data_IF_514660866809
#
_entry.id   IF_514660866809
#
_cell.length_a   1.000
_cell.length_b   1.000
_cell.length_c   1.000
_cell.angle_alpha   90.00
_cell.angle_beta   90.00
_cell.angle_gamma   90.00
#
_symmetry.space_group_name_H-M   'P 1'
#
loop_
_entity.id
_entity.type
_entity.pdbx_description
1 polymer ?
#
# COMPACT_ATOMS: atom_id res chain seq x y z
N UNK A 1 -25.87 6.88 -36.56
CA UNK A 1 -25.18 6.57 -35.40
C UNK A 1 -25.56 6.87 -34.24
N UNK A 2 -26.30 6.10 -33.36
CA UNK A 2 -26.20 6.62 -32.10
C UNK A 2 -25.53 6.70 -30.69
N UNK A 3 -24.88 7.82 -31.02
CA UNK A 3 -24.37 7.36 -29.48
C UNK A 3 -24.90 6.90 -28.28
N UNK A 4 -24.48 6.20 -27.57
CA UNK A 4 -24.99 5.26 -26.60
C UNK A 4 -24.15 5.83 -25.30
N UNK A 5 -24.64 6.70 -24.77
CA UNK A 5 -24.20 7.14 -23.16
C UNK A 5 -24.65 6.52 -22.28
N UNK A 6 -22.91 5.95 -22.12
CA UNK A 6 -22.60 4.98 -21.03
C UNK A 6 -22.65 6.01 -19.42
N UNK A 7 -23.86 5.36 -18.71
CA UNK A 7 -24.15 5.77 -17.66
C UNK A 7 -23.66 4.75 -16.88
N UNK A 8 -22.62 5.37 -16.22
CA UNK A 8 -22.25 4.70 -14.70
C UNK A 8 -23.20 5.25 -13.34
N UNK A 9 -24.01 4.21 -12.98
CA UNK A 9 -24.69 4.45 -12.08
C UNK A 9 -23.81 3.79 -10.52
N UNK A 10 -22.98 4.65 -10.01
CA UNK A 10 -22.90 4.49 -8.82
C UNK A 10 -23.66 4.22 -7.80
N UNK A 11 -23.44 2.40 -7.54
CA UNK A 11 -23.65 1.27 -6.66
C UNK A 11 -23.62 2.01 -4.88
N UNK A 12 -24.69 2.14 -4.43
CA UNK A 12 -24.31 2.22 -3.43
C UNK A 12 -23.58 1.24 -2.48
N UNK A 13 -22.41 2.17 -1.61
CA UNK A 13 -21.24 1.97 -1.41
C UNK A 13 -21.27 1.92 0.24
N UNK A 14 -22.48 1.54 0.65
CA UNK A 14 -22.72 1.28 1.92
C UNK A 14 -21.54 -0.13 2.55
N UNK A 15 -21.14 0.06 3.48
CA UNK A 15 -20.32 -1.07 3.90
C UNK A 15 -20.12 -2.50 3.11
N UNK A 16 -18.37 -2.08 2.72
CA UNK A 16 -17.55 -3.53 2.43
C UNK A 16 -17.24 -3.57 0.89
N UNK A 17 -17.40 -1.88 0.27
CA UNK A 17 -16.91 -1.55 -1.31
C UNK A 17 -15.52 -1.81 -1.40
N UNK A 18 -14.67 -2.19 -0.85
CA UNK A 18 -12.92 -2.75 -1.08
C UNK A 18 -13.19 -4.08 -1.57
N UNK A 19 -13.34 -4.65 -0.91
CA UNK A 19 -13.44 -6.48 -0.66
C UNK A 19 -14.19 -6.92 -2.62
N UNK A 20 -15.35 -5.69 -2.50
CA UNK A 20 -15.70 -5.93 -4.33
C UNK A 20 -15.02 -5.63 -4.83
N UNK A 21 -14.24 -4.14 -5.16
CA UNK A 21 -13.59 -3.90 -6.22
C UNK A 21 -12.02 -4.50 -6.64
N UNK A 22 -11.89 -5.51 -5.62
CA UNK A 22 -11.13 -6.57 -5.61
C UNK A 22 -11.09 -7.79 -6.19
N UNK A 23 -12.39 -8.09 -5.54
CA UNK A 23 -13.09 -9.47 -6.88
C UNK A 23 -13.40 -9.52 -8.14
N UNK A 24 -14.43 -7.97 -8.24
CA UNK A 24 -14.35 -7.73 -9.46
C UNK A 24 -13.44 -7.24 -10.69
N UNK A 25 -12.38 -6.89 -10.25
CA UNK A 25 -11.42 -7.23 -11.25
C UNK A 25 -10.37 -8.10 -11.63
N UNK A 26 -11.10 -9.19 -10.85
CA UNK A 26 -10.48 -11.02 -11.22
C UNK A 26 -11.55 -11.84 -11.58
N UNK A 27 -12.72 -11.53 -11.73
CA UNK A 27 -13.78 -12.03 -12.37
C UNK A 27 -13.73 -12.19 -13.62
N UNK A 28 -13.28 -11.13 -14.50
CA UNK A 28 -12.91 -11.38 -15.56
C UNK A 28 -12.26 -11.91 -16.33
N UNK A 29 -11.05 -12.70 -15.40
CA UNK A 29 -10.29 -14.10 -15.66
C UNK A 29 -10.73 -15.30 -15.38
N UNK A 30 -11.82 -15.07 -14.56
CA UNK A 30 -12.06 -16.45 -13.95
C UNK A 30 -13.53 -16.88 -14.65
N UNK A 31 -14.00 -16.84 -15.47
CA UNK A 31 -15.47 -17.08 -15.94
C UNK A 31 -14.77 -18.32 -17.49
N UNK A 32 -13.26 -18.36 -17.41
CA UNK A 32 -12.60 -19.20 -18.63
C UNK A 32 -12.27 -20.45 -18.36
N UNK A 33 -12.14 -20.55 -17.18
CA UNK A 33 -11.27 -22.07 -16.31
C UNK A 33 -12.43 -22.71 -15.64
N UNK A 34 -13.24 -23.95 -16.39
CA UNK A 34 -13.35 -24.58 -15.76
C UNK A 34 -13.12 -25.59 -14.54
N UNK A 35 -12.69 -25.32 -13.93
CA UNK A 35 -11.44 -26.40 -12.58
C UNK A 35 -12.99 -27.27 -12.57
N UNK A 36 -13.13 -27.95 -12.71
CA UNK A 36 -13.28 -29.77 -12.30
C UNK A 36 -12.31 -29.69 -11.48
N UNK A 37 -12.45 -29.82 -10.02
CA UNK A 37 -11.92 -30.53 -9.30
C UNK A 37 -12.30 -31.73 -9.07
N UNK A 38 -11.72 -32.64 -9.60
CA UNK A 38 -11.79 -34.63 -9.28
C UNK A 38 -11.60 -34.27 -7.66
N UNK A 39 -12.73 -34.94 -7.00
CA UNK A 39 -13.20 -34.92 -5.73
C UNK A 39 -12.72 -36.84 -6.11
N UNK A 40 -11.46 -37.29 -5.54
CA UNK A 40 -11.23 -38.68 -5.48
C UNK A 40 -11.59 -39.43 -4.15
N UNK A 41 -12.11 -38.63 -3.42
CA UNK A 41 -12.73 -39.41 -2.38
C UNK A 41 -14.04 -38.96 -1.46
N UNK A 42 -15.03 -39.84 -1.97
CA UNK A 42 -16.38 -39.62 -1.25
C UNK A 42 -16.78 -38.41 -0.56
N UNK A 43 -16.69 -37.40 -0.11
CA UNK A 43 -16.33 -36.02 0.47
C UNK A 43 -18.04 -35.31 0.11
N UNK A 44 -18.39 -35.01 1.21
CA UNK A 44 -19.84 -34.67 1.13
C UNK A 44 -19.55 -33.37 0.43
N UNK A 45 -20.32 -33.18 -0.03
CA UNK A 45 -20.60 -32.00 -1.57
C UNK A 45 -21.07 -30.42 -0.76
N UNK A 46 -19.63 -29.92 -0.02
CA UNK A 46 -20.05 -28.51 0.36
C UNK A 46 -20.24 -27.32 -0.80
N UNK A 47 -20.96 -27.04 -0.97
CA UNK A 47 -21.25 -25.72 -1.20
C UNK A 47 -20.52 -24.18 -0.95
N UNK A 48 -19.52 -24.19 -1.29
CA UNK A 48 -18.95 -23.07 -0.93
C UNK A 48 -19.44 -21.83 -1.46
N UNK A 49 -19.38 -20.48 -1.29
CA UNK A 49 -19.59 -19.68 -1.61
C UNK A 49 -17.53 -19.49 -2.44
N UNK A 50 -17.63 -19.29 -3.76
CA UNK A 50 -16.45 -19.32 -4.28
C UNK A 50 -15.43 -17.59 -4.14
N UNK A 51 -15.82 -16.98 -3.76
CA UNK A 51 -15.36 -16.01 -3.43
C UNK A 51 -14.52 -16.11 -1.97
N UNK A 52 -15.75 -16.20 -1.27
CA UNK A 52 -14.61 -16.35 0.38
C UNK A 52 -13.69 -17.77 0.01
N UNK A 53 -14.13 -18.91 -0.61
CA UNK A 53 -13.05 -19.81 -0.64
C UNK A 53 -11.75 -19.20 -1.04
N UNK A 54 -11.91 -18.41 -2.42
CA UNK A 54 -10.64 -18.26 -2.85
C UNK A 54 -9.72 -17.40 -1.78
N UNK A 55 -10.16 -16.22 -1.27
CA UNK A 55 -10.30 -15.33 -0.04
C UNK A 55 -9.18 -16.03 0.92
N UNK A 56 -10.27 -16.79 1.50
CA UNK A 56 -9.72 -17.86 2.81
C UNK A 56 -8.41 -18.97 2.39
N UNK A 57 -8.82 -19.09 1.47
CA UNK A 57 -7.28 -20.52 0.65
C UNK A 57 -6.29 -19.38 0.53
N UNK A 58 -6.35 -17.81 -0.05
CA UNK A 58 -5.30 -17.16 -0.12
C UNK A 58 -4.48 -16.79 1.01
N UNK A 59 -5.46 -16.23 1.66
CA UNK A 59 -5.24 -15.72 3.22
C UNK A 59 -4.17 -16.83 3.96
N UNK A 60 -4.70 -18.40 4.32
CA UNK A 60 -4.37 -18.97 5.02
C UNK A 60 -3.27 -19.95 3.93
N UNK A 61 -3.03 -19.42 2.89
CA UNK A 61 -1.52 -20.22 1.91
C UNK A 61 -0.64 -19.54 2.62
N UNK A 62 -0.70 -18.02 3.48
CA UNK A 62 -0.15 -17.06 3.90
C UNK A 62 0.43 -17.24 5.11
N UNK A 63 -0.21 -17.94 6.08
CA UNK A 63 -0.20 -18.36 7.64
C UNK A 63 -0.23 -19.80 7.63
N UNK A 64 -0.01 -20.62 7.20
CA UNK A 64 0.12 -22.02 7.22
C UNK A 64 1.00 -22.19 7.46
N UNK A 65 2.32 -22.00 7.47
CA UNK A 65 3.63 -21.76 7.52
C UNK A 65 4.02 -20.66 9.03
N UNK A 66 3.42 -20.46 9.32
CA UNK A 66 3.69 -19.36 10.48
C UNK A 66 4.26 -20.23 11.67
N UNK A 67 5.56 -20.13 12.06
CA UNK A 67 5.79 -21.31 12.94
C UNK A 67 5.83 -20.52 14.30
N UNK A 68 5.38 -20.54 15.30
CA UNK A 68 5.03 -20.05 16.74
C UNK A 68 6.04 -19.76 17.34
N UNK A 69 7.06 -20.00 16.95
CA UNK A 69 8.44 -19.86 17.22
C UNK A 69 8.79 -18.41 16.47
N UNK A 70 8.47 -18.45 15.66
CA UNK A 70 9.11 -17.18 14.54
C UNK A 70 7.92 -15.81 14.82
N UNK A 71 8.60 -14.68 14.82
CA UNK A 71 8.22 -13.13 15.39
C UNK A 71 7.03 -12.71 13.82
N UNK A 72 7.08 -13.88 12.72
CA UNK A 72 6.75 -13.55 11.19
C UNK A 72 5.43 -13.63 10.77
N UNK A 73 5.28 -12.58 10.31
CA UNK A 73 3.69 -13.24 9.74
C UNK A 73 3.87 -13.77 8.00
N UNK A 74 3.57 -14.63 8.28
CA UNK A 74 3.68 -16.06 7.14
C UNK A 74 3.57 -15.53 6.17
N UNK A 75 4.25 -14.62 5.52
CA UNK A 75 5.02 -14.51 3.90
C UNK A 75 5.67 -15.22 3.15
N UNK A 76 5.40 -16.34 2.63
CA UNK A 76 6.33 -17.76 2.07
C UNK A 76 6.51 -16.91 1.20
N UNK A 77 8.39 -16.83 0.75
CA UNK A 77 8.52 -16.52 -0.86
C UNK A 77 9.18 -17.82 -0.82
N UNK A 78 9.16 -18.06 -2.68
CA UNK A 78 9.23 -18.90 -3.01
C UNK A 78 10.61 -18.37 -4.15
N UNK A 79 11.67 -19.24 -3.95
CA UNK A 79 12.74 -18.58 -4.68
C UNK A 79 12.56 -19.76 -6.37
N UNK A 80 12.40 -20.53 -6.39
CA UNK A 80 11.58 -20.87 -7.45
C UNK A 80 10.42 -21.80 -7.32
N UNK A 81 9.98 -22.37 -8.48
CA UNK A 81 8.39 -23.02 -8.57
C UNK A 81 8.78 -24.71 -7.81
N UNK A 82 10.36 -24.94 -7.43
CA UNK A 82 10.35 -26.01 -6.88
C UNK A 82 10.29 -26.33 -5.23
N UNK A 83 10.62 -25.14 -4.61
CA UNK A 83 11.11 -24.48 -3.26
C UNK A 83 9.77 -25.23 -2.48
N UNK A 84 10.24 -25.80 -1.45
CA UNK A 84 9.46 -26.15 -0.53
C UNK A 84 8.94 -24.92 0.25
N UNK A 85 7.65 -25.41 0.98
CA UNK A 85 7.28 -24.16 1.89
C UNK A 85 8.45 -24.17 3.14
N UNK A 86 8.74 -24.98 3.66
CA UNK A 86 9.84 -24.39 4.91
C UNK A 86 11.02 -24.10 4.16
N UNK A 87 11.22 -23.36 3.22
CA UNK A 87 12.83 -22.89 2.80
C UNK A 87 12.28 -21.69 2.25
N UNK A 88 12.28 -20.59 3.35
CA UNK A 88 11.76 -19.38 3.97
C UNK A 88 13.06 -18.62 3.51
N UNK A 89 12.77 -17.20 3.11
CA UNK A 89 13.69 -16.72 3.16
C UNK A 89 13.37 -16.08 4.91
N UNK A 90 13.85 -16.13 5.62
CA UNK A 90 13.57 -15.55 7.15
C UNK A 90 13.85 -14.12 6.84
N UNK A 91 15.01 -13.54 6.30
CA UNK A 91 15.19 -11.67 6.32
C UNK A 91 14.37 -10.98 5.70
N UNK A 92 12.86 -11.25 5.57
CA UNK A 92 11.94 -10.22 4.22
C UNK A 92 10.79 -10.74 5.48
N UNK A 93 10.46 -11.31 6.36
CA UNK A 93 9.56 -11.56 6.64
C UNK A 93 9.61 -11.39 8.75
N UNK A 94 10.93 -11.17 8.82
CA UNK A 94 11.32 -10.96 10.52
C UNK A 94 11.60 -9.86 10.69
N UNK A 95 10.99 -8.86 10.04
CA UNK A 95 10.59 -7.09 10.10
C UNK A 95 9.74 -6.26 10.19
N UNK A 96 9.60 -5.36 10.38
CA UNK A 96 8.77 -4.17 9.95
C UNK A 96 8.56 -3.60 8.93
N UNK A 97 8.32 -3.81 7.14
CA UNK A 97 8.50 -3.56 6.25
C UNK A 97 6.85 -3.22 5.19
N UNK A 98 7.05 -3.11 4.64
CA UNK A 98 5.95 -2.32 3.98
C UNK A 98 5.24 -4.10 3.30
N UNK A 99 6.13 -5.21 2.65
CA UNK A 99 5.65 -6.17 2.01
C UNK A 99 4.73 -7.14 3.20
N UNK A 100 5.51 -7.73 4.41
CA UNK A 100 4.43 -7.87 5.41
C UNK A 100 3.65 -7.44 6.30
N UNK A 101 3.81 -6.24 6.28
CA UNK A 101 2.84 -4.83 6.48
C UNK A 101 1.38 -4.89 5.19
N UNK A 102 1.59 -4.73 4.58
CA UNK A 102 0.55 -4.90 3.51
C UNK A 102 -0.51 -6.48 2.90
N UNK A 103 0.34 -7.12 3.68
CA UNK A 103 -0.44 -8.47 3.60
C UNK A 103 -0.91 -8.82 5.07
N UNK A 104 -0.14 -8.18 6.34
CA UNK A 104 -0.95 -8.15 7.38
C UNK A 104 -2.46 -6.57 7.22
N UNK A 105 -2.27 -6.11 6.53
CA UNK A 105 -3.32 -5.34 6.47
C UNK A 105 -4.39 -5.51 5.94
N UNK A 106 -4.55 -6.52 4.70
CA UNK A 106 -5.25 -7.10 3.89
C UNK A 106 -5.88 -7.87 4.99
N UNK A 107 -4.85 -8.83 5.55
CA UNK A 107 -5.53 -10.22 6.08
C UNK A 107 -6.63 -9.43 7.55
N UNK A 108 -6.14 -8.66 7.74
CA UNK A 108 -6.94 -7.96 9.46
C UNK A 108 -8.18 -7.27 8.46
N UNK A 109 -8.25 -6.73 7.66
CA UNK A 109 -9.53 -6.13 6.45
C UNK A 109 -10.67 -7.23 6.44
N UNK A 110 -9.83 -8.74 6.11
CA UNK A 110 -10.83 -9.42 5.90
C UNK A 110 -10.85 -10.25 7.04
N UNK A 111 -10.20 -10.26 7.99
CA UNK A 111 -10.85 -10.49 9.04
C UNK A 111 -11.65 -9.96 9.57
N UNK A 112 -11.94 -9.10 9.53
CA UNK A 112 -12.69 -7.74 10.18
C UNK A 112 -14.09 -8.09 9.19
N UNK A 113 -13.52 -8.27 7.40
CA UNK A 113 -15.21 -8.23 6.85
C UNK A 113 -16.20 -9.60 7.16
N UNK A 114 -15.23 -10.69 7.32
CA UNK A 114 -15.87 -12.20 7.70
C UNK A 114 -16.13 -11.98 9.28
N UNK A 115 -15.74 -10.88 10.26
CA UNK A 115 -16.18 -11.58 11.42
C UNK A 115 -17.00 -12.36 12.19
N UNK A 116 -17.82 -12.26 11.64
CA UNK A 116 -19.28 -13.54 11.65
C UNK A 116 -18.69 -15.07 11.68
N UNK A 117 -17.43 -15.47 10.79
CA UNK A 117 -17.33 -16.65 10.78
C UNK A 117 -16.37 -17.08 11.69
N UNK A 118 -16.53 -18.30 12.29
CA UNK A 118 -15.23 -19.00 13.28
C UNK A 118 -13.75 -18.73 12.47
N UNK A 119 -14.01 -19.25 11.40
CA UNK A 119 -11.88 -18.88 10.59
C UNK A 119 -11.46 -17.58 10.68
N UNK A 120 -12.10 -16.83 11.08
CA UNK A 120 -11.67 -15.30 10.59
C UNK A 120 -10.60 -15.27 12.25
N UNK A 121 -11.32 -15.54 13.12
CA UNK A 121 -10.36 -14.96 14.41
C UNK A 121 -9.17 -15.32 14.57
N UNK A 122 -8.80 -16.74 13.98
CA UNK A 122 -7.00 -16.87 13.30
C UNK A 122 -6.28 -16.21 12.61
N UNK A 123 -6.43 -15.73 12.03
CA UNK A 123 -6.57 -14.27 10.76
C UNK A 123 -6.43 -13.38 11.64
N UNK A 124 -7.07 -12.17 12.92
CA UNK A 124 -6.95 -11.64 13.85
C UNK A 124 -5.86 -11.84 14.17
N UNK A 125 -5.84 -13.37 15.24
CA UNK A 125 -4.65 -13.60 16.15
C UNK A 125 -3.03 -13.55 15.06
N UNK A 126 -3.46 -14.07 14.35
CA UNK A 126 -1.66 -13.81 13.48
C UNK A 126 -1.28 -12.87 13.20
N UNK A 127 -2.53 -11.76 12.67
CA UNK A 127 -1.70 -10.40 12.81
C UNK A 127 -1.32 -9.97 13.99
N UNK A 128 -2.33 -9.74 14.64
CA UNK A 128 -1.36 -9.42 16.50
C UNK A 128 -0.88 -10.06 16.91
N UNK A 129 -0.54 -11.26 16.69
CA UNK A 129 1.07 -11.62 17.23
C UNK A 129 2.22 -10.93 16.40
N UNK A 130 2.15 -11.05 15.05
CA UNK A 130 3.16 -9.91 14.23
C UNK A 130 2.49 -8.38 14.78
N UNK A 131 1.92 -7.69 14.99
CA UNK A 131 1.76 -6.36 14.98
C UNK A 131 2.41 -6.18 16.61
N UNK A 132 1.63 -6.94 17.34
CA UNK A 132 2.73 -6.94 18.63
C UNK A 132 4.38 -7.20 18.58
N UNK A 133 5.00 -7.65 17.88
CA UNK A 133 6.06 -8.15 18.28
C UNK A 133 6.98 -6.69 17.83
N UNK A 134 6.24 -5.74 16.64
CA UNK A 134 6.54 -4.86 16.26
C UNK A 134 6.12 -3.37 16.36
N UNK A 135 5.33 -3.31 17.09
CA UNK A 135 4.56 -2.44 17.53
C UNK A 135 5.56 -1.10 17.88
N UNK A 136 6.57 -1.32 19.08
CA UNK A 136 7.69 -0.66 19.33
C UNK A 136 9.09 -0.27 18.16
N UNK A 137 9.17 -0.86 16.89
CA UNK A 137 9.91 -0.83 15.86
C UNK A 137 9.59 0.27 14.85
N UNK A 138 8.39 0.42 14.86
CA UNK A 138 7.79 1.75 13.89
C UNK A 138 8.77 2.96 13.90
N UNK A 139 9.19 3.26 12.91
CA UNK A 139 10.57 4.30 13.15
C UNK A 139 10.00 5.45 12.85
N UNK A 140 10.48 6.45 13.80
CA UNK A 140 10.48 7.62 13.92
C UNK A 140 11.38 8.97 13.31
N UNK A 141 12.33 8.31 12.65
CA UNK A 141 13.26 9.09 11.83
C UNK A 141 13.08 9.27 10.55
N UNK A 142 11.85 8.90 9.92
CA UNK A 142 11.42 8.75 8.52
C UNK A 142 11.98 8.86 7.54
N UNK A 143 13.21 8.13 7.40
CA UNK A 143 14.07 7.90 6.37
C UNK A 143 13.68 6.65 5.08
N UNK A 144 12.25 6.23 5.71
CA UNK A 144 11.63 5.52 4.42
C UNK A 144 10.81 5.44 4.71
N UNK A 145 10.07 5.59 3.48
CA UNK A 145 8.23 5.82 3.32
C UNK A 145 7.88 4.40 3.04
N UNK A 146 8.50 3.14 2.64
CA UNK A 146 8.16 1.83 3.11
C UNK A 146 8.29 0.86 4.55
N UNK A 147 8.86 1.78 5.12
CA UNK A 147 9.20 1.30 6.35
C UNK A 147 7.69 2.01 7.48
N UNK A 148 7.21 3.07 6.92
CA UNK A 148 6.02 3.73 7.72
C UNK A 148 5.10 3.29 6.95
N UNK A 149 4.71 2.61 5.89
CA UNK A 149 3.36 2.18 5.46
C UNK A 149 3.44 0.65 6.19
N UNK A 150 4.08 0.22 6.92
CA UNK A 150 3.44 -0.88 7.61
C UNK A 150 2.99 -0.65 8.49
N UNK A 151 2.65 0.49 9.01
CA UNK A 151 2.03 1.10 10.41
C UNK A 151 0.15 0.78 9.95
N UNK A 152 -0.11 0.64 8.44
CA UNK A 152 -1.67 0.61 7.94
C UNK A 152 -1.72 -0.29 9.12
N UNK A 153 -0.99 -1.45 9.59
CA UNK A 153 -2.31 -2.72 10.00
C UNK A 153 -2.85 -2.63 11.42
N UNK A 154 -2.13 -1.59 12.24
CA UNK A 154 -2.52 -1.22 13.32
C UNK A 154 -3.31 -0.09 13.36
N UNK A 155 -4.29 0.40 12.64
CA UNK A 155 -5.66 1.02 12.08
C UNK A 155 -6.42 0.01 12.26
N UNK A 156 -5.87 -1.30 11.33
CA UNK A 156 -7.11 -2.33 11.40
C UNK A 156 -6.73 -2.80 12.68
N UNK A 157 -6.02 -3.38 13.15
CA UNK A 157 -5.81 -3.98 14.36
C UNK A 157 -6.63 -2.98 15.43
N UNK A 158 -6.44 -1.81 15.56
CA UNK A 158 -7.36 -1.02 16.74
C UNK A 158 -8.84 -0.71 16.25
N UNK A 159 -9.00 -1.07 15.35
CA UNK A 159 -10.61 -1.19 14.71
C UNK A 159 -11.21 -2.55 14.69
N UNK A 160 -10.48 -3.35 14.99
CA UNK A 160 -11.06 -4.96 15.58
C UNK A 160 -11.72 -5.15 16.25
N UNK A 161 -12.65 -5.64 16.33
CA UNK A 161 -13.67 -5.96 17.43
C UNK A 161 -13.13 -6.88 18.76
N UNK A 162 -12.51 -7.73 18.35
CA UNK A 162 -11.27 -8.80 18.90
C UNK A 162 -10.46 -7.77 19.67
N UNK A 163 -10.10 -6.18 19.28
CA UNK A 163 -8.74 -5.99 20.04
C UNK A 163 -9.57 -5.32 21.83
N UNK A 164 -8.87 -5.86 22.28
CA UNK A 164 -8.75 -5.15 23.77
C UNK A 164 -7.81 -3.56 24.20
N UNK A 165 -8.67 -2.91 25.22
CA UNK A 165 -8.32 -1.68 25.32
C UNK A 165 -6.32 -1.67 25.62
N UNK A 166 -6.09 -2.77 26.15
CA UNK A 166 -4.96 -2.27 26.19
C UNK A 166 -3.70 -2.73 25.02
N UNK A 167 -4.53 -3.61 24.23
CA UNK A 167 -4.01 -3.67 22.83
C UNK A 167 -3.78 -2.71 22.01
N UNK A 168 -5.00 -1.81 21.67
CA UNK A 168 -5.83 -0.29 21.56
C UNK A 168 -4.68 0.65 22.13
N UNK A 169 -4.37 0.58 23.27
CA UNK A 169 -2.98 1.67 23.68
C UNK A 169 -2.02 1.45 23.29
N UNK A 170 -1.32 0.55 22.85
CA UNK A 170 -0.33 -0.36 21.74
C UNK A 170 0.11 -0.16 20.57
N UNK A 171 -1.57 -0.23 20.04
CA UNK A 171 -1.46 -0.04 18.45
C UNK A 171 -1.61 1.45 18.32
N UNK A 172 -2.35 2.59 19.08
CA UNK A 172 -2.15 4.28 18.66
C UNK A 172 -0.59 4.49 18.65
N UNK A 173 0.12 3.72 19.91
CA UNK A 173 1.50 3.87 20.20
C UNK A 173 2.16 4.15 19.01
N UNK A 174 1.95 2.95 18.70
CA UNK A 174 2.58 2.44 16.83
C UNK A 174 2.15 3.84 15.82
N UNK A 175 1.17 4.34 15.67
CA UNK A 175 0.66 5.23 14.78
C UNK A 175 0.85 6.41 14.97
N UNK A 176 1.08 6.71 16.12
CA UNK A 176 1.90 7.99 16.87
C UNK A 176 2.94 8.03 16.50
N UNK A 177 3.81 7.19 16.62
CA UNK A 177 5.48 7.03 16.12
C UNK A 177 5.34 7.28 14.84
N UNK A 178 4.52 6.27 13.59
CA UNK A 178 4.16 6.89 12.80
C UNK A 178 4.10 8.06 11.96
N UNK A 179 3.56 9.40 13.02
CA UNK A 179 2.65 10.64 12.73
C UNK A 179 4.19 11.11 12.96
N UNK A 180 5.04 10.87 14.12
CA UNK A 180 6.63 11.68 13.83
C UNK A 180 7.27 11.17 13.08
N UNK A 181 7.41 9.97 12.50
CA UNK A 181 8.05 9.68 11.28
C UNK A 181 7.88 9.86 10.25
N UNK A 182 6.32 10.69 9.73
CA UNK A 182 6.28 11.65 8.78
C UNK A 182 6.32 12.78 8.86
N UNK A 183 6.33 13.42 9.82
CA UNK A 183 6.80 14.96 10.53
C UNK A 183 8.26 14.89 9.89
N UNK A 184 9.41 13.85 10.29
CA UNK A 184 10.88 14.21 10.16
C UNK A 184 11.02 13.81 9.20
N UNK A 185 10.32 13.07 8.15
CA UNK A 185 10.36 12.98 6.43
C UNK A 185 9.98 14.08 5.75
N UNK A 186 9.17 14.54 5.86
CA UNK A 186 8.56 16.05 5.93
C UNK A 186 9.74 16.88 5.83
N UNK A 187 10.62 16.91 7.02
CA UNK A 187 11.06 17.83 7.34
C UNK A 187 12.60 17.55 6.65
N UNK A 188 12.86 16.58 6.70
CA UNK A 188 14.08 16.24 6.11
C UNK A 188 14.82 15.66 4.69
N UNK A 189 13.83 14.47 4.54
CA UNK A 189 13.68 14.17 3.10
C UNK A 189 12.31 14.41 2.28
N UNK A 190 12.25 15.74 1.69
CA UNK A 190 11.49 16.45 1.04
C UNK A 190 12.69 17.11 0.04
N UNK A 191 12.07 17.47 -1.49
CA UNK A 191 12.59 18.58 -1.94
C UNK A 191 12.97 19.69 -1.72
N UNK A 192 13.70 20.63 -1.27
CA UNK A 192 13.67 22.09 -0.83
C UNK A 192 13.69 22.96 -1.76
N UNK A 193 14.25 23.12 -2.91
CA UNK A 193 13.95 23.56 -3.78
C UNK A 193 13.89 23.11 -5.72
N UNK A 194 13.46 23.98 -6.40
CA UNK A 194 13.10 23.82 -7.87
C UNK A 194 11.54 23.57 -8.15
N UNK A 195 11.39 24.05 -9.51
CA UNK A 195 10.33 24.06 -10.61
C UNK A 195 10.99 22.73 -12.05
N UNK A 196 10.09 21.78 -11.55
CA UNK A 196 10.52 21.40 -12.87
C UNK A 196 9.83 21.10 -13.94
N UNK A 197 9.91 21.42 -15.49
CA UNK A 197 9.03 21.23 -16.65
C UNK A 197 7.63 22.75 -16.31
N UNK A 198 8.26 23.64 -15.74
CA UNK A 198 6.99 24.37 -15.43
C UNK A 198 6.11 24.09 -13.62
N UNK A 199 6.43 22.84 -13.21
CA UNK A 199 5.60 22.72 -12.15
C UNK A 199 6.42 23.14 -10.66
N UNK A 200 5.80 23.31 -9.95
CA UNK A 200 6.67 23.52 -8.18
C UNK A 200 6.62 21.89 -7.51
N UNK A 201 7.64 21.22 -7.70
CA UNK A 201 7.91 19.85 -6.29
C UNK A 201 8.60 20.29 -5.56
N UNK A 202 8.71 21.27 -5.11
CA UNK A 202 8.90 21.52 -3.96
C UNK A 202 8.18 20.99 -2.48
N UNK A 203 9.28 20.19 -1.50
CA UNK A 203 8.00 19.36 -0.54
C UNK A 203 7.68 18.22 -0.81
N UNK A 204 7.75 17.62 -1.95
CA UNK A 204 7.53 16.10 -2.63
C UNK A 204 8.41 15.81 -1.30
N UNK A 205 8.16 14.48 -1.37
CA UNK A 205 8.81 13.82 -0.70
C UNK A 205 9.51 12.56 -1.21
N UNK A 206 10.95 12.47 -0.96
CA UNK A 206 11.14 11.30 -1.23
C UNK A 206 11.02 9.74 -0.83
N UNK A 207 11.43 8.79 -1.87
CA UNK A 207 10.77 7.46 -1.35
C UNK A 207 11.51 6.85 -0.50
N UNK A 208 12.91 7.78 -0.25
CA UNK A 208 14.07 6.81 0.47
C UNK A 208 15.33 7.71 1.10
N UNK A 209 15.52 8.20 2.01
CA UNK A 209 17.06 8.95 2.39
C UNK A 209 17.73 9.02 1.00
N UNK A 210 18.20 7.59 0.86
CA UNK A 210 18.80 7.13 0.21
C UNK A 210 18.79 7.20 -1.03
N UNK A 211 17.76 7.95 -1.55
CA UNK A 211 17.07 8.01 -3.22
C UNK A 211 16.42 9.65 -3.27
N UNK A 212 18.04 10.27 -3.00
CA UNK A 212 17.60 12.23 -2.83
C UNK A 212 16.98 12.67 -3.94
N UNK A 213 16.09 13.60 -3.89
CA UNK A 213 15.23 14.01 -4.48
C UNK A 213 14.66 12.75 -5.19
N UNK A 214 14.11 11.81 -5.52
CA UNK A 214 13.40 11.19 -6.29
C UNK A 214 12.15 10.70 -5.23
N UNK A 215 11.14 10.51 -6.33
CA UNK A 215 9.60 10.92 -5.64
C UNK A 215 9.42 9.39 -7.19
N UNK A 216 8.47 8.15 -6.04
CA UNK A 216 8.08 7.50 -6.20
C UNK A 216 6.94 6.77 -6.54
N UNK A 217 5.50 6.58 -7.85
CA UNK A 217 4.12 6.19 -7.63
C UNK A 217 4.02 5.26 -6.32
N UNK A 218 5.35 4.34 -5.79
CA UNK A 218 5.42 3.49 -4.45
C UNK A 218 5.21 4.28 -3.40
N UNK A 219 5.40 5.59 -3.47
CA UNK A 219 5.69 6.39 -2.53
C UNK A 219 4.22 7.13 -1.87
N UNK A 220 3.41 7.57 -2.93
CA UNK A 220 1.94 7.69 -3.09
C UNK A 220 1.38 6.67 -2.46
N UNK A 221 1.19 5.33 -2.26
CA UNK A 221 0.79 4.81 -1.43
C UNK A 221 1.34 4.60 -0.15
N UNK A 222 2.79 4.57 -0.07
CA UNK A 222 3.40 4.03 1.61
C UNK A 222 3.67 5.53 1.94
N UNK A 223 3.53 6.74 1.57
CA UNK A 223 3.41 8.05 2.41
C UNK A 223 1.88 8.62 2.66
N UNK A 224 1.32 8.64 1.30
CA UNK A 224 0.17 9.90 1.30
C UNK A 224 -1.06 8.93 1.97
N UNK A 225 -0.94 7.94 1.22
CA UNK A 225 -2.26 7.11 2.24
C UNK A 225 -1.98 6.57 3.32
N UNK A 226 -0.70 6.60 3.76
CA UNK A 226 -1.01 6.20 4.79
C UNK A 226 -1.25 7.53 6.02
N UNK A 227 -0.85 8.90 5.74
CA UNK A 227 -0.76 9.69 6.37
C UNK A 227 -2.70 10.15 6.18
N UNK A 228 -2.92 10.11 4.73
CA UNK A 228 -4.71 10.05 4.85
C UNK A 228 -5.71 9.40 6.03
N UNK A 229 -4.61 7.92 5.96
CA UNK A 229 -5.32 7.04 6.94
C UNK A 229 -5.28 7.12 7.83
N UNK A 230 -4.25 8.33 8.61
CA UNK A 230 -4.01 8.38 10.11
C UNK A 230 -5.15 9.41 10.37
N UNK A 231 -5.05 10.59 9.57
CA UNK A 231 -6.01 11.42 9.45
C UNK A 231 -7.28 10.63 9.63
N UNK A 232 -8.15 10.16 8.95
CA UNK A 232 -9.43 9.51 9.68
C UNK A 232 -9.46 8.88 10.44
N UNK A 233 -7.71 8.23 11.40
CA UNK A 233 -8.39 7.76 12.46
C UNK A 233 -8.27 8.71 13.39
N UNK A 234 -7.10 9.68 13.87
CA UNK A 234 -7.69 10.95 14.65
C UNK A 234 -8.54 11.60 14.65
N UNK A 235 -9.38 11.78 13.31
CA UNK A 235 -10.82 12.33 12.96
C UNK A 235 -10.44 14.24 13.42
N UNK A 236 -10.84 14.40 14.58
CA UNK A 236 -10.55 15.68 14.53
C UNK A 236 -9.36 16.09 16.01
N UNK A 237 -8.62 14.88 16.41
CA UNK A 237 -7.46 15.01 17.24
C UNK A 237 -6.41 15.63 16.39
N UNK A 238 -5.14 14.25 16.68
CA UNK A 238 -3.65 14.66 16.95
C UNK A 238 -3.63 14.90 15.17
N UNK A 239 -2.60 16.15 14.77
CA UNK A 239 -2.55 16.32 13.48
C UNK A 239 -1.00 16.23 13.15
N UNK A 240 -1.05 16.09 12.11
CA UNK A 240 0.79 15.64 11.84
C UNK A 240 1.36 17.01 11.31
N UNK A 241 0.50 18.15 11.00
CA UNK A 241 1.27 18.88 10.12
C UNK A 241 0.62 20.62 10.30
N UNK A 242 -0.16 20.66 11.89
CA UNK A 242 -0.93 21.41 12.41
C UNK A 242 -2.32 21.97 12.53
N UNK A 243 -3.02 21.15 11.25
CA UNK A 243 -4.15 20.74 11.22
C UNK A 243 -4.95 19.72 10.61
N UNK A 244 -6.16 19.30 10.53
CA UNK A 244 -6.88 18.59 9.70
C UNK A 244 -6.66 18.81 8.21
N UNK A 245 -6.88 20.50 8.27
CA UNK A 245 -6.85 20.67 6.86
C UNK A 245 -5.04 20.60 6.01
N UNK A 246 -4.14 21.22 6.57
CA UNK A 246 -2.86 20.87 6.37
C UNK A 246 -2.70 19.65 5.77
N UNK A 247 -2.97 18.49 6.79
CA UNK A 247 -2.62 17.10 6.80
C UNK A 247 -3.28 16.89 5.56
N UNK A 248 -4.68 17.35 4.93
CA UNK A 248 -5.45 16.81 3.70
C UNK A 248 -4.41 17.49 2.59
N UNK A 249 -3.94 18.80 2.74
CA UNK A 249 -3.28 19.55 1.90
C UNK A 249 -2.00 18.79 1.35
N UNK A 250 -1.53 18.19 2.50
CA UNK A 250 0.10 17.60 2.71
C UNK A 250 -0.43 16.02 1.83
N UNK A 251 -1.78 15.16 1.90
CA UNK A 251 -2.20 14.48 0.96
C UNK A 251 -1.70 14.78 -0.38
N UNK A 252 -2.58 15.29 -0.94
CA UNK A 252 -2.94 15.99 -2.05
C UNK A 252 -1.71 16.52 -2.60
N UNK A 253 -1.02 17.12 -1.91
CA UNK A 253 0.16 17.77 -2.36
C UNK A 253 1.17 16.43 -2.98
N UNK A 254 1.14 15.63 -2.07
CA UNK A 254 2.00 14.52 -2.66
C UNK A 254 1.69 13.60 -4.02
N UNK A 255 0.03 13.54 -3.99
CA UNK A 255 -0.52 13.52 -4.96
C UNK A 255 -0.43 14.28 -6.34
N UNK A 256 -0.47 15.04 -6.02
CA UNK A 256 -0.39 16.16 -7.43
C UNK A 256 1.07 16.20 -8.17
N UNK A 257 1.81 16.21 -7.37
CA UNK A 257 3.27 16.44 -7.47
C UNK A 257 3.83 14.90 -8.43
N UNK A 258 3.80 13.69 -8.21
CA UNK A 258 3.59 12.42 -8.28
C UNK A 258 3.17 12.42 -10.05
N UNK A 259 1.23 13.15 -9.79
CA UNK A 259 0.62 12.97 -11.31
C UNK A 259 1.59 13.82 -12.04
N UNK A 260 1.63 15.18 -11.65
CA UNK A 260 2.39 15.54 -12.28
C UNK A 260 3.41 15.55 -13.23
N UNK A 261 4.49 15.21 -12.57
CA UNK A 261 5.56 14.43 -13.49
C UNK A 261 5.76 13.33 -13.89
N UNK A 262 4.97 12.54 -13.61
CA UNK A 262 4.87 10.83 -14.38
C UNK A 262 3.61 10.97 -14.96
N UNK A 263 2.80 11.35 -15.45
CA UNK A 263 1.84 10.83 -15.98
C UNK A 263 2.05 11.55 -17.67
N UNK A 264 2.08 10.60 -17.92
CA UNK A 264 1.88 10.43 -19.90
C UNK A 264 0.65 10.52 -20.10
N UNK A 265 0.05 11.33 -21.34
CA UNK A 265 -0.93 11.63 -21.67
C UNK A 265 -1.17 10.58 -23.13
N UNK A 266 -0.19 10.42 -23.97
CA UNK A 266 -0.63 9.29 -24.60
C UNK A 266 -0.75 8.39 -24.97
N UNK A 267 0.06 7.51 -23.60
CA UNK A 267 -0.06 5.85 -23.20
C UNK A 267 -1.00 6.00 -22.05
N UNK A 268 -1.69 7.02 -21.30
CA UNK A 268 -2.57 6.48 -20.30
C UNK A 268 -1.83 5.87 -19.20
N UNK A 269 -0.07 5.90 -19.26
CA UNK A 269 0.05 5.56 -17.82
C UNK A 269 1.24 6.51 -17.35
N UNK A 270 1.49 5.86 -16.16
CA UNK A 270 2.71 6.83 -15.61
C UNK A 270 3.74 6.44 -15.36
N UNK A 271 4.84 7.07 -15.47
CA UNK A 271 6.23 6.53 -15.52
C UNK A 271 6.40 6.51 -14.05
N UNK A 272 7.27 5.57 -13.88
CA UNK A 272 7.92 5.20 -12.26
C UNK A 272 8.05 6.21 -11.04
N UNK A 273 8.91 6.71 -11.92
CA UNK A 273 9.36 8.00 -11.09
C UNK A 273 9.87 9.11 -11.32
N UNK A 274 10.36 10.27 -10.49
CA UNK A 274 11.03 11.47 -11.18
C UNK A 274 12.08 11.14 -10.17
N UNK A 275 12.92 12.39 -10.98
CA UNK A 275 14.24 12.94 -10.24
C UNK A 275 14.43 14.40 -10.05
N UNK A 276 14.07 15.06 -9.38
CA UNK A 276 13.77 16.90 -8.54
C UNK A 276 15.08 17.67 -9.58
N UNK A 277 15.92 16.68 -9.45
CA UNK A 277 17.55 17.63 -10.03
C UNK A 277 18.29 16.87 -11.27
N UNK A 278 17.36 16.32 -12.14
CA UNK A 278 17.64 15.90 -13.33
C UNK A 278 17.52 16.86 -13.93
N UNK A 279 18.63 16.71 -14.96
CA UNK A 279 18.85 17.31 -16.49
C UNK A 279 17.30 17.05 -17.77
N UNK A 280 16.85 18.18 -17.87
CA UNK A 280 15.97 18.03 -19.43
C UNK A 280 16.50 18.51 -20.08
N UNK A 281 16.01 18.10 -21.43
CA UNK A 281 16.69 18.47 -23.05
C UNK A 281 17.25 18.01 -23.12
N UNK A 282 18.47 18.67 -23.62
CA UNK A 282 20.14 18.63 -23.89
C UNK A 282 21.06 18.68 -22.78
N UNK A 283 20.18 19.19 -21.45
CA UNK A 283 21.50 19.63 -20.69
C UNK A 283 21.23 18.39 -19.22
N UNK A 284 22.52 17.92 -18.97
CA UNK A 284 22.41 16.96 -17.62
C UNK A 284 22.82 18.01 -16.31
N UNK A 285 21.84 18.18 -15.36
CA UNK A 285 22.28 18.85 -14.24
C UNK A 285 22.61 17.64 -12.84
N UNK A 286 22.24 16.68 -13.21
CA UNK A 286 22.83 15.56 -12.22
C UNK A 286 23.60 14.60 -12.87
N UNK A 287 23.88 13.27 -11.98
CA UNK A 287 24.36 11.97 -12.43
C UNK A 287 22.70 11.55 -13.09
N UNK A 288 23.09 10.78 -13.83
CA UNK A 288 22.24 9.96 -14.81
C UNK A 288 21.55 8.59 -13.54
N UNK A 289 20.24 8.61 -12.93
CA UNK A 289 19.65 7.36 -12.28
C UNK A 289 18.68 6.75 -12.98
N UNK A 290 18.39 5.52 -12.52
CA UNK A 290 16.75 5.10 -13.12
C UNK A 290 15.69 5.72 -13.13
N UNK A 291 15.55 7.07 -12.02
CA UNK A 291 14.26 7.41 -11.40
C UNK A 291 14.43 8.70 -12.51
N UNK A 292 15.32 9.29 -13.12
CA UNK A 292 15.63 10.67 -14.06
C UNK A 292 15.98 10.26 -15.04
N UNK A 293 16.51 11.36 -16.53
CA UNK A 293 17.26 11.31 -17.43
C UNK A 293 17.40 10.02 -18.14
N UNK A 294 15.90 9.67 -19.12
CA UNK A 294 15.71 8.44 -19.61
C UNK A 294 16.52 8.38 -20.65
N UNK A 295 17.74 6.78 -20.04
CA UNK A 295 19.17 6.70 -21.11
C UNK A 295 19.89 7.82 -21.55
N UNK A 296 20.80 7.86 -21.85
CA UNK A 296 22.04 8.01 -22.33
C UNK A 296 21.83 9.29 -23.57
N UNK A 297 20.61 8.76 -23.98
CA UNK A 297 20.59 9.58 -25.82
C UNK A 297 19.87 11.04 -25.13
N UNK A 298 19.81 12.21 -25.93
CA UNK A 298 19.02 13.22 -25.75
C UNK A 298 17.72 12.91 -26.81
N UNK A 299 16.65 13.80 -26.37
CA UNK A 299 16.80 14.45 -25.53
C UNK A 299 16.41 14.23 -24.32
N UNK A 300 17.26 14.35 -22.83
CA UNK A 300 16.77 13.67 -21.57
C UNK A 300 15.18 14.12 -20.94
N UNK A 301 15.41 13.46 -20.19
CA UNK A 301 14.22 13.75 -19.48
C UNK A 301 14.18 13.51 -17.67
N UNK A 302 12.91 14.14 -16.90
CA UNK A 302 13.20 14.03 -15.24
C UNK A 302 12.55 12.38 -14.91
N UNK A 303 12.37 12.03 -15.83
CA UNK A 303 11.61 10.67 -14.71
C UNK A 303 12.15 9.67 -15.84
N UNK A 304 11.51 8.16 -15.11
CA UNK A 304 12.01 7.26 -15.40
C UNK A 304 11.97 6.79 -17.03
N UNK A 305 12.75 5.55 -17.42
CA UNK A 305 12.79 5.13 -19.05
C UNK A 305 11.22 4.61 -19.36
N UNK A 306 10.99 4.04 -18.38
CA UNK A 306 9.26 2.65 -18.38
C UNK A 306 8.44 3.08 -17.57
N UNK A 307 7.60 2.25 -17.79
CA UNK A 307 6.37 2.27 -16.90
C UNK A 307 6.05 0.71 -16.27
N UNK A 308 6.46 1.11 -14.83
CA UNK A 308 5.86 -0.15 -14.26
C UNK A 308 4.69 -0.55 -13.76
N UNK A 309 4.18 -1.18 -13.77
CA UNK A 309 2.66 -2.54 -13.55
C UNK A 309 2.77 -1.87 -12.34
N UNK A 310 3.24 -3.07 -11.17
CA UNK A 310 3.38 -2.70 -10.30
C UNK A 310 3.08 -1.10 -9.35
N UNK A 311 3.79 -0.55 -10.20
CA UNK A 311 4.27 1.44 -9.41
C UNK A 311 2.82 2.13 -9.84
N UNK A 312 2.43 1.78 -10.79
CA UNK A 312 1.04 2.12 -11.52
C UNK A 312 -0.59 1.70 -10.58
N UNK A 313 -0.05 0.31 -10.43
CA UNK A 313 -1.13 -0.02 -9.18
C UNK A 313 -1.01 0.06 -7.76
N UNK A 314 0.38 1.03 -7.40
CA UNK A 314 0.34 1.45 -6.34
C UNK A 314 -0.17 2.86 -6.06
N UNK A 315 0.01 3.73 -7.20
CA UNK A 315 -0.42 5.03 -7.20
C UNK A 315 -2.03 4.64 -7.60
N UNK A 316 -2.57 3.83 -8.05
CA UNK A 316 -4.27 3.46 -7.95
C UNK A 316 -4.71 3.42 -6.74
N UNK A 317 -4.15 2.31 -6.15
CA UNK A 317 -4.45 2.02 -4.51
C UNK A 317 -4.19 3.20 -3.70
N UNK A 318 -2.97 4.07 -4.06
CA UNK A 318 -3.53 4.90 -3.02
C UNK A 318 -4.78 6.56 -3.32
N UNK A 319 -4.53 6.26 -4.24
CA UNK A 319 -6.09 7.15 -4.87
C UNK A 319 -7.30 6.32 -4.14
N UNK A 320 -7.80 5.05 -4.21
CA UNK A 320 -8.93 4.29 -3.86
C UNK A 320 -8.46 4.26 -1.51
N UNK A 321 -7.20 4.27 -1.34
CA UNK A 321 -7.38 4.27 0.01
C UNK A 321 -7.53 5.69 0.79
N UNK A 322 -7.19 6.66 -0.09
CA UNK A 322 -7.17 8.06 0.34
C UNK A 322 -8.76 8.30 0.36
N UNK A 323 -9.20 8.01 -0.87
CA UNK A 323 -10.73 8.55 -1.07
C UNK A 323 -11.71 7.64 -0.08
N UNK A 324 -11.34 6.68 0.60
CA UNK A 324 -11.86 5.97 1.33
C UNK A 324 -11.69 6.36 2.71
N UNK A 325 -10.60 6.82 3.16
CA UNK A 325 -10.03 7.62 4.18
C UNK A 325 -11.31 9.34 4.06
N UNK A 326 -11.51 9.97 2.76
CA UNK A 326 -12.06 11.43 3.14
C UNK A 326 -13.61 10.94 3.64
N UNK A 327 -14.17 9.60 2.82
CA UNK A 327 -15.71 9.39 3.07
C UNK A 327 -16.22 9.21 4.25
N UNK A 328 -15.14 9.16 5.45
CA UNK A 328 -15.45 8.49 6.99
C UNK A 328 -14.60 9.97 7.49
N UNK A 329 -14.46 10.68 6.96
CA UNK A 329 -13.46 11.91 7.91
C UNK A 329 -14.78 13.04 7.29
#
# INVERSE_FOLDING_TARGET
MKHETLTFRFLDMSRGGFARLFLLLLLPCLSVIGVKAADSNGGVKVTFNPAVRYSQWAINSRLYDFKANTKAFGFAKYNSKDDKLSERNNNEIDKLDYVPGLVAKATIEAADYYQSFYWSKPWFLSVKEYGDAYSNSVPTGGGSLDDLNAVKLYIGLYNNANAIETDKSNYKNAIGRAQTGLETHNTKYAIKSGTLAGENVVGGWFHKEAYNNQMWLDGAYMGSALLAQIVNFNGTGSNVFGSTTADWDMVFKQLNIVWNMCWNANDKLMYHAFEANAGTGTSKSHAETWAGLNGKTKPYTFHSAAYWGRANAWYLMALVDVLEAMKNA
#
